data_IF_647416538433
#
_entry.id   IF_647416538433
#
_cell.length_a   1.000
_cell.length_b   1.000
_cell.length_c   1.000
_cell.angle_alpha   90.00
_cell.angle_beta   90.00
_cell.angle_gamma   90.00
#
_symmetry.space_group_name_H-M   'P 1'
#
loop_
_entity.id
_entity.type
_entity.pdbx_description
1 polymer ?
#
# COMPACT_ATOMS: atom_id res chain seq x y z
N UNK A 1 30.18 1.25 -16.74
CA UNK A 1 29.92 0.50 -16.21
C UNK A 1 29.77 -0.12 -15.01
N UNK A 2 28.63 0.30 -14.17
CA UNK A 2 28.57 0.26 -12.57
C UNK A 2 27.07 -0.31 -12.14
N UNK A 3 27.00 -1.46 -12.03
CA UNK A 3 26.26 -2.46 -10.97
C UNK A 3 25.06 -2.11 -11.33
N UNK A 4 24.53 -2.91 -12.46
CA UNK A 4 23.05 -3.29 -12.53
C UNK A 4 22.42 -4.27 -11.37
N UNK A 5 23.60 -4.85 -10.77
CA UNK A 5 23.50 -5.94 -9.43
C UNK A 5 22.74 -5.68 -8.07
N UNK A 6 23.55 -4.61 -7.80
CA UNK A 6 22.82 -4.15 -6.44
C UNK A 6 20.96 -3.31 -6.39
N UNK A 7 20.87 -3.79 -7.69
CA UNK A 7 18.87 -2.91 -7.72
C UNK A 7 18.51 -4.47 -7.62
N UNK A 8 18.66 -5.47 -7.99
CA UNK A 8 17.83 -6.86 -7.75
C UNK A 8 17.88 -7.38 -6.60
N UNK A 9 18.65 -7.11 -5.52
CA UNK A 9 19.26 -7.81 -4.16
C UNK A 9 18.35 -7.11 -2.95
N UNK A 10 17.61 -5.84 -3.35
CA UNK A 10 17.14 -5.05 -2.05
C UNK A 10 15.29 -5.27 -2.49
N UNK A 11 15.28 -6.23 -3.74
CA UNK A 11 13.67 -6.03 -3.90
C UNK A 11 13.05 -8.02 -4.08
N UNK A 12 13.94 -8.37 -2.94
CA UNK A 12 13.78 -9.79 -2.90
C UNK A 12 12.29 -9.66 -1.67
N UNK A 13 11.02 -9.64 -1.82
CA UNK A 13 10.61 -10.05 -0.76
C UNK A 13 10.70 -10.82 0.01
N UNK A 14 10.58 -11.30 1.46
CA UNK A 14 10.53 -12.20 2.53
C UNK A 14 9.13 -13.54 2.07
N UNK A 15 10.07 -14.27 1.85
CA UNK A 15 9.20 -15.66 1.83
C UNK A 15 8.17 -15.40 2.56
N UNK A 16 6.37 -15.74 2.37
CA UNK A 16 5.48 -15.29 2.71
C UNK A 16 5.54 -16.61 3.83
N UNK A 17 5.93 -16.52 5.23
CA UNK A 17 5.07 -17.39 6.15
C UNK A 17 4.03 -17.75 6.27
N UNK A 18 3.31 -18.68 6.02
CA UNK A 18 1.85 -19.66 6.61
C UNK A 18 1.43 -18.82 7.66
N UNK A 19 0.09 -18.50 7.69
CA UNK A 19 -0.49 -17.41 8.48
C UNK A 19 -0.47 -15.95 9.12
N UNK A 20 0.31 -15.12 7.65
CA UNK A 20 1.22 -13.97 7.53
C UNK A 20 0.29 -13.33 6.75
N UNK A 21 -0.26 -11.94 6.80
CA UNK A 21 -1.16 -11.05 5.90
C UNK A 21 0.02 -10.69 5.06
N UNK A 22 -0.31 -10.33 3.67
CA UNK A 22 1.17 -9.83 2.89
C UNK A 22 0.71 -8.20 2.69
N UNK A 23 1.70 -7.49 2.73
CA UNK A 23 1.43 -5.96 2.42
C UNK A 23 1.69 -5.88 0.59
N UNK A 24 0.35 -5.43 0.02
CA UNK A 24 0.77 -5.76 -1.41
C UNK A 24 1.16 -4.16 -2.00
N UNK A 25 2.24 -3.53 -2.35
CA UNK A 25 2.34 -2.23 -3.07
C UNK A 25 2.32 -2.28 -3.82
N UNK A 26 1.36 -1.23 -4.63
CA UNK A 26 1.43 -0.76 -5.55
C UNK A 26 1.81 0.57 -6.40
N UNK A 27 2.85 0.01 -7.42
CA UNK A 27 3.33 1.10 -8.19
C UNK A 27 3.15 1.38 -9.56
N UNK A 28 2.27 0.71 -10.37
CA UNK A 28 0.97 0.69 -11.45
C UNK A 28 1.27 1.70 -12.10
N UNK A 29 0.91 2.95 -10.90
CA UNK A 29 0.04 4.18 -11.55
C UNK A 29 0.71 4.87 -12.62
N UNK A 30 0.06 5.77 -13.43
CA UNK A 30 1.14 6.47 -14.65
C UNK A 30 1.18 7.92 -13.53
N UNK A 31 1.10 8.18 -12.50
CA UNK A 31 1.39 9.55 -12.00
C UNK A 31 1.16 10.80 -13.18
N UNK A 32 -0.30 10.82 -13.83
CA UNK A 32 -0.53 12.06 -14.89
C UNK A 32 -1.35 12.93 -14.47
N UNK A 33 -1.10 13.21 -12.89
CA UNK A 33 -1.84 14.25 -12.27
C UNK A 33 -0.06 15.06 -11.44
N UNK A 34 0.33 14.26 -11.01
CA UNK A 34 1.90 14.60 -11.06
C UNK A 34 2.66 15.62 -11.63
N UNK A 35 2.44 14.39 -12.92
CA UNK A 35 3.20 15.51 -13.98
C UNK A 35 2.57 16.63 -14.58
N UNK A 36 0.99 17.01 -14.84
CA UNK A 36 0.62 18.10 -14.73
C UNK A 36 0.44 19.21 -13.66
N UNK A 37 0.98 19.08 -12.62
CA UNK A 37 1.07 19.61 -11.89
C UNK A 37 2.59 20.43 -11.87
N UNK A 38 3.21 20.42 -12.85
CA UNK A 38 4.48 20.94 -12.93
C UNK A 38 5.73 19.59 -12.77
N UNK A 39 5.53 18.16 -12.08
CA UNK A 39 6.51 17.05 -11.64
C UNK A 39 7.58 16.96 -13.20
N UNK A 40 8.63 16.88 -12.73
CA UNK A 40 9.95 16.98 -13.62
C UNK A 40 10.00 15.50 -13.90
N UNK A 41 9.49 14.27 -13.32
CA UNK A 41 9.68 12.85 -13.38
C UNK A 41 8.07 12.19 -12.56
N UNK A 42 8.54 10.78 -13.02
CA UNK A 42 6.89 10.06 -12.87
C UNK A 42 7.25 9.76 -11.02
N UNK A 43 6.08 10.59 -10.23
CA UNK A 43 5.53 10.58 -8.94
C UNK A 43 6.83 9.88 -8.18
N UNK A 44 6.66 8.51 -7.97
CA UNK A 44 7.42 7.18 -7.51
C UNK A 44 9.05 7.62 -7.61
N UNK A 45 9.71 8.26 -8.34
CA UNK A 45 10.64 8.61 -8.36
C UNK A 45 10.87 9.85 -7.98
N UNK A 46 10.40 10.86 -7.90
CA UNK A 46 10.47 11.98 -7.08
C UNK A 46 11.12 11.99 -5.74
N UNK A 47 12.36 12.44 -5.48
CA UNK A 47 13.17 12.66 -4.36
C UNK A 47 12.42 13.18 -2.94
N UNK A 48 12.40 12.34 -1.89
CA UNK A 48 12.02 12.45 -0.96
C UNK A 48 13.02 13.01 0.25
N UNK A 49 13.94 13.94 0.28
CA UNK A 49 15.35 13.51 0.74
C UNK A 49 16.17 13.01 0.09
N UNK A 50 16.69 12.07 0.71
CA UNK A 50 17.96 11.09 -0.38
C UNK A 50 17.21 10.05 -0.85
N UNK A 51 16.30 9.90 -0.72
CA UNK A 51 15.27 8.53 -1.07
C UNK A 51 14.07 9.25 -2.13
N UNK A 52 14.06 8.21 -3.31
CA UNK A 52 12.68 8.42 -3.89
C UNK A 52 11.47 8.39 -2.89
N UNK A 53 10.49 8.59 -3.82
CA UNK A 53 8.54 8.64 -3.12
C UNK A 53 8.73 6.93 -2.79
N UNK A 54 8.79 5.99 -3.53
CA UNK A 54 8.75 4.38 -4.10
C UNK A 54 9.67 4.05 -2.76
N UNK A 55 11.26 4.13 -2.88
CA UNK A 55 11.68 4.03 -2.38
C UNK A 55 11.94 3.98 -0.13
N UNK A 56 11.66 5.03 0.20
CA UNK A 56 10.37 5.97 1.52
C UNK A 56 9.86 4.69 2.09
N UNK A 57 8.86 4.73 1.01
CA UNK A 57 7.51 3.70 1.08
C UNK A 57 8.00 2.48 1.45
N UNK A 58 8.72 1.63 0.50
CA UNK A 58 9.61 0.50 0.78
C UNK A 58 10.08 0.29 2.04
N UNK A 59 10.77 1.54 2.30
CA UNK A 59 11.63 1.07 3.61
C UNK A 59 10.94 1.44 4.25
N UNK A 60 9.33 2.04 5.02
CA UNK A 60 8.86 1.53 5.56
C UNK A 60 8.10 0.55 5.91
N UNK A 61 7.96 -0.51 4.51
CA UNK A 61 7.19 -1.93 4.82
C UNK A 61 8.33 -2.71 5.06
N UNK A 62 9.77 -2.85 4.69
CA UNK A 62 10.63 -3.25 4.78
C UNK A 62 10.88 -3.96 6.46
N UNK A 63 10.80 -1.97 7.38
CA UNK A 63 11.06 -2.28 8.64
C UNK A 63 9.86 -2.61 9.39
N UNK A 64 8.93 -2.81 8.61
CA UNK A 64 7.35 -3.65 9.25
C UNK A 64 7.88 -4.73 9.88
N UNK A 65 8.63 -6.11 8.81
CA UNK A 65 9.02 -6.68 8.98
C UNK A 65 8.03 -7.92 8.19
N UNK A 66 6.95 -7.65 7.59
CA UNK A 66 5.85 -8.21 7.42
C UNK A 66 6.55 -8.94 5.99
N UNK A 67 5.77 -9.97 5.46
CA UNK A 67 5.57 -10.14 4.06
C UNK A 67 5.09 -8.75 3.21
N UNK A 68 5.71 -9.26 2.40
CA UNK A 68 5.58 -7.94 0.95
C UNK A 68 5.48 -8.89 -0.14
N UNK A 69 4.67 -7.62 -1.23
CA UNK A 69 4.96 -7.60 -2.68
C UNK A 69 4.96 -6.73 -3.64
N UNK A 70 5.91 -6.41 -4.23
CA UNK A 70 5.70 -5.02 -5.03
C UNK A 70 4.96 -5.18 -6.56
N UNK A 71 4.35 -4.74 -6.86
CA UNK A 71 3.59 -4.76 -8.06
C UNK A 71 3.82 -3.64 -9.03
N UNK A 72 4.63 -4.15 -10.11
CA UNK A 72 4.93 -2.97 -10.87
C UNK A 72 4.38 -2.96 -12.57
N UNK A 73 3.61 -4.08 -12.49
CA UNK A 73 3.44 -4.59 -13.93
C UNK A 73 2.64 -3.29 -14.49
N UNK A 74 2.56 -3.48 -16.22
CA UNK A 74 1.58 -2.75 -16.94
C UNK A 74 0.49 -2.92 -16.41
N UNK A 75 -0.50 -2.77 -16.23
CA UNK A 75 -2.19 -3.58 -15.62
C UNK A 75 -3.15 -2.10 -15.95
N UNK A 76 -4.23 -2.74 -17.12
CA UNK A 76 -5.56 -1.52 -17.31
C UNK A 76 -5.55 -0.96 -16.47
N UNK A 77 -5.92 -1.23 -14.92
CA UNK A 77 -6.32 -0.59 -13.93
C UNK A 77 -6.05 -1.09 -12.76
N UNK A 78 -6.33 -0.18 -11.69
CA UNK A 78 -6.01 -0.69 -10.15
C UNK A 78 -6.97 -1.88 -9.72
N UNK A 79 -7.88 -2.47 -10.12
CA UNK A 79 -8.57 -3.76 -10.04
C UNK A 79 -7.57 -5.05 -10.66
N UNK A 80 -6.61 -4.78 -11.61
CA UNK A 80 -6.30 -5.35 -12.28
C UNK A 80 -4.72 -5.55 -11.67
N UNK A 81 -4.08 -4.92 -11.35
CA UNK A 81 -3.27 -4.43 -10.45
C UNK A 81 -3.04 -5.50 -8.81
N UNK A 82 -4.26 -5.15 -8.09
CA UNK A 82 -4.56 -5.61 -6.94
C UNK A 82 -4.35 -7.60 -7.02
N UNK A 83 -5.51 -7.75 -8.56
CA UNK A 83 -5.63 -8.89 -8.71
C UNK A 83 -4.29 -9.68 -9.19
N UNK A 84 -3.52 -9.31 -9.97
CA UNK A 84 -2.24 -9.44 -10.07
C UNK A 84 -1.19 -10.13 -8.72
N UNK A 85 -1.27 -9.21 -8.22
CA UNK A 85 -0.67 -9.18 -6.92
C UNK A 85 -1.15 -10.21 -5.71
N UNK A 86 -2.62 -10.69 -5.78
CA UNK A 86 -3.23 -10.90 -4.84
C UNK A 86 -2.86 -12.89 -5.19
N UNK A 87 -3.29 -12.92 -6.39
CA UNK A 87 -2.69 -14.32 -7.56
C UNK A 87 -1.38 -14.72 -6.90
N UNK A 88 0.01 -13.59 -7.48
CA UNK A 88 0.89 -13.74 -7.06
C UNK A 88 1.35 -14.07 -5.08
N UNK A 89 0.77 -13.83 -4.37
CA UNK A 89 0.70 -14.21 -3.04
C UNK A 89 -0.39 -14.90 -2.44
N UNK A 90 -0.59 -15.51 -3.22
CA UNK A 90 -2.07 -17.05 -2.83
C UNK A 90 -1.57 -17.67 -1.49
N UNK A 91 -0.54 -17.58 -1.13
CA UNK A 91 -0.37 -18.11 0.39
C UNK A 91 -0.61 -17.22 1.37
N UNK A 92 -0.70 -15.93 1.30
CA UNK A 92 -0.92 -15.20 2.28
C UNK A 92 -2.26 -14.96 3.05
N UNK A 93 -1.84 -14.90 4.06
CA UNK A 93 -3.62 -15.00 5.37
C UNK A 93 -3.81 -13.93 5.13
N UNK A 94 -4.00 -13.05 4.50
CA UNK A 94 -5.04 -11.67 4.20
C UNK A 94 -3.81 -11.26 3.40
N UNK A 95 -4.55 -9.79 2.76
CA UNK A 95 -3.52 -8.48 2.44
C UNK A 95 -3.63 -7.32 3.04
N UNK A 96 -2.78 -6.61 2.81
CA UNK A 96 -2.74 -4.95 3.10
C UNK A 96 -2.43 -4.34 2.03
N UNK A 97 -3.67 -3.65 1.07
CA UNK A 97 -3.69 -3.16 -0.46
C UNK A 97 -2.89 -1.26 0.24
N UNK A 98 -1.71 -1.32 0.12
CA UNK A 98 -0.81 -0.02 0.06
C UNK A 98 -0.26 0.74 -1.16
N UNK A 99 -1.16 1.57 -1.95
CA UNK A 99 -0.73 2.24 -2.82
C UNK A 99 1.36 2.84 -2.84
N UNK A 100 2.14 2.98 -3.72
CA UNK A 100 3.23 2.87 -3.35
C UNK A 100 3.76 4.43 -3.20
N UNK A 101 2.26 5.63 -3.42
CA UNK A 101 3.14 6.96 -3.36
C UNK A 101 2.74 7.56 -1.94
N UNK A 102 2.50 6.47 -0.79
CA UNK A 102 2.22 6.80 0.84
C UNK A 102 3.41 6.79 1.30
N UNK A 103 4.97 7.75 1.25
CA UNK A 103 6.11 7.19 1.98
C UNK A 103 6.05 8.00 2.83
N UNK A 104 5.45 8.58 3.64
CA UNK A 104 5.11 8.68 5.18
C UNK A 104 4.12 7.83 6.05
N UNK A 105 4.07 6.85 5.60
CA UNK A 105 3.72 5.53 6.14
C UNK A 105 4.63 5.11 7.09
N UNK A 106 3.79 4.74 8.63
CA UNK A 106 4.84 4.19 9.09
C UNK A 106 5.01 2.51 8.67
N UNK A 107 6.29 2.02 9.66
CA UNK A 107 6.30 0.50 9.81
C UNK A 107 5.13 -0.30 11.11
N UNK A 108 5.24 0.73 12.23
CA UNK A 108 3.87 0.59 13.53
C UNK A 108 2.89 0.13 12.78
N UNK A 109 2.35 1.09 11.87
CA UNK A 109 0.84 1.35 11.25
C UNK A 109 0.77 -0.04 10.61
N UNK A 110 1.50 -0.31 9.55
CA UNK A 110 1.27 -1.88 9.08
C UNK A 110 1.28 -3.09 10.07
N UNK A 111 2.27 -2.97 11.18
CA UNK A 111 2.27 -4.04 11.89
C UNK A 111 0.68 -3.49 12.89
N UNK A 112 0.56 -2.91 12.98
CA UNK A 112 -1.19 -2.83 13.77
C UNK A 112 -1.96 -3.02 12.88
N UNK A 113 -2.31 -3.09 11.79
CA UNK A 113 -3.57 -3.39 10.82
C UNK A 113 -3.03 -5.29 11.12
N UNK A 114 -1.73 -5.26 10.49
CA UNK A 114 -1.67 -6.91 10.51
C UNK A 114 -2.01 -7.70 11.60
N UNK A 115 -1.99 -7.39 12.43
CA UNK A 115 -2.51 -7.99 13.97
C UNK A 115 -3.87 -7.95 14.14
N UNK A 116 -5.02 -6.80 14.09
CA UNK A 116 -5.54 -6.68 14.11
C UNK A 116 -6.51 -7.54 12.80
N UNK A 117 -6.06 -7.88 11.66
CA UNK A 117 -6.63 -8.73 10.89
C UNK A 117 -6.27 -10.01 10.88
N UNK A 118 -4.84 -10.49 11.75
CA UNK A 118 -4.65 -11.65 12.21
C UNK A 118 -5.49 -12.31 13.49
N UNK A 119 -6.36 -11.12 14.20
CA UNK A 119 -7.34 -11.45 15.34
C UNK A 119 -8.79 -11.60 14.87
N UNK A 120 -8.87 -11.57 13.46
CA UNK A 120 -10.46 -11.86 12.82
C UNK A 120 -10.48 -13.04 12.56
N UNK A 121 -11.74 -13.61 12.77
CA UNK A 121 -11.91 -14.97 12.27
C UNK A 121 -11.75 -14.91 10.71
N UNK A 122 -10.99 -15.87 9.99
CA UNK A 122 -10.33 -15.83 8.78
C UNK A 122 -11.71 -16.16 7.96
N UNK A 123 -12.51 -16.90 8.17
CA UNK A 123 -13.53 -17.51 7.55
C UNK A 123 -14.59 -16.90 6.96
N UNK A 124 -14.70 -15.27 8.07
CA UNK A 124 -15.94 -14.06 6.94
C UNK A 124 -14.82 -13.42 6.12
N UNK A 125 -15.46 -12.51 5.31
CA UNK A 125 -14.97 -11.45 4.85
C UNK A 125 -14.95 -10.26 5.48
N UNK A 126 -13.44 -9.38 6.46
CA UNK A 126 -12.93 -8.89 6.82
C UNK A 126 -12.67 -7.98 6.23
N UNK A 127 -12.92 -6.32 6.50
CA UNK A 127 -12.21 -5.42 5.86
C UNK A 127 -11.59 -4.70 6.94
N UNK A 128 -9.88 -4.00 7.32
CA UNK A 128 -10.10 -2.89 8.00
C UNK A 128 -9.61 -1.40 6.76
N UNK A 129 -10.50 -0.36 7.37
CA UNK A 129 -9.67 0.90 7.38
C UNK A 129 -9.22 1.47 8.20
N UNK A 130 -8.03 2.13 7.55
CA UNK A 130 -7.70 3.04 8.72
C UNK A 130 -8.62 4.88 8.58
N UNK A 131 -8.32 5.46 9.42
CA UNK A 131 -9.16 7.41 9.25
C UNK A 131 -8.14 7.65 9.81
N UNK A 132 -7.52 8.60 9.61
CA UNK A 132 -6.73 10.16 10.39
C UNK A 132 -7.57 11.14 10.09
N UNK A 133 -8.12 11.68 10.82
CA UNK A 133 -8.89 12.60 11.21
C UNK A 133 -10.09 12.45 9.99
N UNK A 134 -10.65 11.77 10.51
CA UNK A 134 -12.13 11.37 9.70
C UNK A 134 -11.50 11.07 8.17
N UNK A 135 -10.63 11.08 7.59
CA UNK A 135 -10.34 10.80 6.38
C UNK A 135 -9.78 9.52 5.84
N UNK A 136 -10.52 8.44 5.34
CA UNK A 136 -10.31 7.17 4.80
C UNK A 136 -8.68 7.33 4.49
N UNK A 137 -8.50 6.29 4.83
CA UNK A 137 -6.60 6.13 4.00
C UNK A 137 -6.82 4.74 3.98
N UNK A 138 -5.19 4.65 3.52
CA UNK A 138 -4.26 3.37 3.15
C UNK A 138 -3.24 3.03 4.63
N UNK A 139 -3.10 1.57 3.93
CA UNK A 139 -3.39 0.65 3.23
C UNK A 139 -5.12 -0.09 4.17
N UNK A 140 -5.42 -0.88 2.58
CA UNK A 140 -6.71 -1.25 3.61
C UNK A 140 -6.38 -2.97 3.43
N UNK A 141 -6.50 -3.44 4.78
CA UNK A 141 -6.35 -4.68 5.44
C UNK A 141 -7.55 -5.37 4.30
N UNK A 142 -7.75 -6.70 4.26
CA UNK A 142 -8.48 -7.41 3.99
C UNK A 142 -8.24 -8.89 4.21
N UNK A 143 -9.12 -9.41 4.74
CA UNK A 143 -9.02 -11.14 5.48
C UNK A 143 -9.01 -11.99 3.87
N UNK A 144 -8.25 -13.15 4.74
CA UNK A 144 -8.17 -14.26 3.71
C UNK A 144 -9.56 -14.28 2.80
N UNK A 145 -10.29 -14.64 3.29
CA UNK A 145 -11.62 -14.25 2.47
C UNK A 145 -12.10 -13.94 1.42
N UNK A 146 -11.39 -12.57 1.67
CA UNK A 146 -11.32 -11.92 0.30
C UNK A 146 -10.78 -12.52 -0.70
N UNK A 147 -10.08 -13.33 -0.74
CA UNK A 147 -9.07 -13.84 -1.75
C UNK A 147 -9.73 -13.96 -3.56
N UNK A 148 -11.16 -14.48 -3.09
CA UNK A 148 -11.37 -14.94 -4.51
C UNK A 148 -12.17 -13.26 -5.32
N UNK A 149 -12.60 -12.44 -4.57
CA UNK A 149 -13.16 -11.34 -4.84
C UNK A 149 -11.88 -10.42 -5.28
N UNK A 150 -10.73 -10.48 -4.59
CA UNK A 150 -10.05 -9.55 -5.04
C UNK A 150 -9.13 -10.25 -5.99
N UNK A 151 -9.27 -11.47 -6.28
CA UNK A 151 -8.95 -11.72 -7.43
C UNK A 151 -9.18 -11.95 -8.82
N UNK A 152 -10.16 -11.47 -8.72
CA UNK A 152 -11.44 -11.21 -9.58
C UNK A 152 -11.81 -9.76 -10.05
N UNK A 153 -10.82 -8.90 -9.40
CA UNK A 153 -10.92 -7.45 -9.67
C UNK A 153 -10.63 -7.05 -10.95
N UNK A 154 -11.17 -5.96 -11.64
CA UNK A 154 -10.29 -5.71 -12.76
C UNK A 154 -10.96 -3.99 -12.70
N UNK A 155 -10.36 -3.39 -14.00
CA UNK A 155 -10.50 -1.58 -14.02
C UNK A 155 -9.78 -1.16 -13.23
N UNK A 156 -10.41 0.38 -13.27
CA UNK A 156 -9.66 1.29 -12.48
C UNK A 156 -10.46 1.38 -11.12
N UNK A 157 -11.29 1.40 -10.62
CA UNK A 157 -12.09 1.05 -9.56
C UNK A 157 -11.50 0.30 -8.20
N UNK A 158 -10.24 -0.62 -8.32
CA UNK A 158 -9.96 -1.41 -7.51
C UNK A 158 -10.37 -2.36 -6.56
N UNK A 159 -10.02 -1.76 -5.30
CA UNK A 159 -11.07 -2.80 -4.15
C UNK A 159 -12.07 -1.75 -4.07
N UNK A 160 -12.71 -0.70 -4.26
CA UNK A 160 -13.64 -0.37 -3.60
C UNK A 160 -14.96 -0.76 -3.41
N UNK A 161 -15.60 -1.67 -4.43
CA UNK A 161 -16.77 -2.38 -4.56
C UNK A 161 -16.55 -3.26 -3.22
N UNK A 162 -15.77 -3.90 -3.34
CA UNK A 162 -15.51 -4.70 -1.37
C UNK A 162 -15.73 -3.99 -0.64
N UNK A 163 -14.76 -3.03 -0.45
CA UNK A 163 -14.96 -2.47 0.80
C UNK A 163 -16.37 -1.29 0.96
N UNK A 164 -17.18 -0.93 -0.13
CA UNK A 164 -18.49 -0.61 0.29
C UNK A 164 -19.17 -2.18 0.73
N UNK A 165 -19.09 -3.18 0.32
CA UNK A 165 -19.85 -4.43 0.43
C UNK A 165 -19.65 -4.78 1.88
N UNK A 166 -18.55 -4.83 2.32
CA UNK A 166 -18.22 -5.06 3.62
C UNK A 166 -18.71 -3.83 4.37
N UNK A 167 -18.74 -2.60 3.95
CA UNK A 167 -19.59 -1.44 4.99
C UNK A 167 -21.11 -1.76 5.20
N UNK A 168 -21.53 -2.19 4.19
CA UNK A 168 -23.37 -2.05 3.63
C UNK A 168 -23.49 -3.67 4.71
N UNK A 169 -22.48 -4.39 5.00
CA UNK A 169 -23.01 -5.82 5.77
C UNK A 169 -22.02 -6.15 6.92
N UNK A 170 -21.85 -4.94 7.54
CA UNK A 170 -21.35 -4.75 9.00
C UNK A 170 -19.94 -5.20 8.74
N UNK A 171 -19.12 -5.68 8.10
CA UNK A 171 -18.09 -6.27 8.16
C UNK A 171 -16.84 -5.30 7.44
N UNK A 172 -16.95 -3.93 7.51
CA UNK A 172 -15.81 -3.23 7.77
C UNK A 172 -15.44 -2.40 9.01
N UNK A 173 -14.35 -2.83 9.61
CA UNK A 173 -13.86 -2.05 10.46
C UNK A 173 -13.08 -0.65 10.27
N UNK A 174 -13.89 0.18 10.92
CA UNK A 174 -12.94 1.55 10.67
C UNK A 174 -11.80 1.42 11.84
N UNK A 175 -10.73 1.97 11.84
CA UNK A 175 -9.80 2.03 12.61
C UNK A 175 -9.22 3.37 12.23
N UNK A 176 -9.21 4.43 13.43
CA UNK A 176 -8.81 5.55 13.70
C UNK A 176 -7.43 5.47 14.02
N UNK A 177 -6.51 6.18 13.47
CA UNK A 177 -5.06 5.82 13.82
C UNK A 177 -4.47 7.48 13.53
N UNK A 178 -3.32 7.80 14.03
CA UNK A 178 -2.54 8.93 14.62
C UNK A 178 -1.63 8.70 13.20
N UNK A 179 -1.40 8.03 12.21
CA UNK A 179 -0.63 8.05 11.15
C UNK A 179 -1.06 8.89 9.84
N UNK A 180 -0.82 10.35 9.40
CA UNK A 180 -0.70 10.94 8.62
C UNK A 180 -0.17 10.38 7.17
N UNK A 181 0.82 9.61 6.88
CA UNK A 181 1.31 8.70 6.30
C UNK A 181 -0.21 7.51 5.54
N UNK A 182 -0.88 7.68 6.43
CA UNK A 182 -2.20 6.83 5.79
C UNK A 182 -2.88 7.38 4.36
N UNK A 183 -2.90 8.98 4.52
CA UNK A 183 -3.99 9.78 3.74
C UNK A 183 -3.26 10.84 3.36
N UNK A 184 -1.74 10.77 3.20
CA UNK A 184 -0.73 12.35 2.64
C UNK A 184 -0.25 11.18 1.51
N UNK A 185 -1.19 11.64 0.30
CA UNK A 185 -0.70 10.61 -0.86
C UNK A 185 0.13 11.54 -1.93
N UNK A 186 1.43 11.25 -2.77
CA UNK A 186 2.08 12.11 -3.35
C UNK A 186 1.30 12.14 -5.17
N UNK A 187 0.23 12.87 -4.84
CA UNK A 187 -0.19 12.98 -6.19
C UNK A 187 0.17 14.34 -7.02
N UNK A 188 0.61 15.16 -6.31
CA UNK A 188 0.79 16.56 -6.57
C UNK A 188 2.45 16.78 -6.62
N UNK A 189 3.41 17.98 -7.35
CA UNK A 189 4.22 18.69 -6.46
C UNK A 189 4.09 19.70 -5.40
N UNK A 190 2.42 19.56 -4.85
CA UNK A 190 2.31 20.36 -3.65
C UNK A 190 2.15 19.36 -2.44
N UNK A 191 1.81 18.21 -2.61
CA UNK A 191 1.83 17.05 -2.23
C UNK A 191 3.34 16.53 -1.60
N UNK A 192 3.95 16.74 -2.59
CA UNK A 192 5.38 16.42 -2.20
C UNK A 192 5.89 17.28 -1.69
N UNK A 193 5.84 18.53 -1.58
CA UNK A 193 6.64 19.87 -1.16
C UNK A 193 6.20 19.54 1.11
N UNK A 194 4.49 18.89 1.00
CA UNK A 194 4.18 18.96 2.46
C UNK A 194 4.68 17.98 2.72
N UNK A 195 4.85 16.61 2.07
CA UNK A 195 5.68 15.12 2.36
C UNK A 195 6.67 15.28 2.84
N UNK A 196 7.78 16.16 2.37
CA UNK A 196 9.16 17.00 2.51
C UNK A 196 9.30 17.38 4.04
N UNK A 197 8.26 18.41 3.86
CA UNK A 197 8.26 19.08 5.09
C UNK A 197 8.41 18.35 6.46
N UNK A 198 6.95 17.70 6.48
CA UNK A 198 6.91 16.13 7.09
C UNK A 198 7.90 15.41 7.69
N UNK A 199 8.69 15.05 6.06
CA UNK A 199 9.61 13.69 6.43
C UNK A 199 11.01 14.79 7.69
N UNK A 200 11.09 15.58 6.95
CA UNK A 200 12.04 16.56 7.53
C UNK A 200 12.31 16.52 8.98
N UNK A 201 10.75 17.11 9.79
CA UNK A 201 10.93 17.36 10.64
C UNK A 201 10.50 15.74 11.92
N UNK A 202 10.27 14.98 11.11
CA UNK A 202 10.70 13.46 12.06
C UNK A 202 11.84 12.73 11.58
N UNK A 203 12.90 13.54 11.29
CA UNK A 203 14.25 12.69 10.76
C UNK A 203 15.21 13.62 11.39
N UNK A 204 15.28 15.24 12.06
CA UNK A 204 15.78 15.99 12.60
C UNK A 204 15.84 16.02 14.22
#
# INVERSE_FOLDING_TARGET
>A
MLDSNMNQEVLRAPSIAPGQPCVLVLAAGRGDRFLASGGSSHKLQAMLGQQTVLQTTLAAVQASGLPWYLERGPHPGMGDSIAAAVKATADANGWLVLPADLPLIQASTLQQLALQLAQLESRELRVIQPFYQGQKGHPVAFSRAAAKELAELSGDLGAASIVRNAAENQRLRRWDCDDIGCVLDVDTVQALEEARRIWLARNS
#
